data_IF_393577191441
#
_entry.id   IF_393577191441
#
_cell.length_a   1.000
_cell.length_b   1.000
_cell.length_c   1.000
_cell.angle_alpha   90.00
_cell.angle_beta   90.00
_cell.angle_gamma   90.00
#
_symmetry.space_group_name_H-M   'P 1'
#
loop_
_entity.id
_entity.type
_entity.pdbx_description
1 polymer ?
#
# COMPACT_ATOMS: atom_id res chain seq x y z
N UNK A 1 17.69 -18.41 -8.18
CA UNK A 1 16.82 -17.77 -8.53
C UNK A 1 15.28 -18.41 -7.69
N UNK A 2 14.12 -17.85 -7.46
CA UNK A 2 13.44 -18.12 -5.93
C UNK A 2 11.98 -18.04 -7.13
N UNK A 3 11.18 -19.09 -7.13
CA UNK A 3 10.09 -19.98 -7.13
C UNK A 3 9.07 -18.63 -6.93
N UNK A 4 8.30 -18.08 -8.09
CA UNK A 4 7.34 -16.76 -7.94
C UNK A 4 6.51 -16.83 -6.44
N UNK A 5 6.50 -17.73 -6.40
CA UNK A 5 5.11 -18.00 -5.21
C UNK A 5 5.33 -18.22 -3.71
N UNK A 6 6.84 -18.66 -3.63
CA UNK A 6 7.63 -18.73 -2.34
C UNK A 6 8.80 -17.17 -2.39
N UNK A 7 8.64 -16.02 -3.23
CA UNK A 7 9.09 -14.97 -3.58
C UNK A 7 8.09 -13.64 -2.40
N UNK A 8 7.33 -14.68 -2.27
CA UNK A 8 6.28 -13.81 -0.91
C UNK A 8 6.55 -14.40 -0.07
N UNK A 9 7.28 -15.58 0.71
CA UNK A 9 7.88 -15.25 2.18
C UNK A 9 9.05 -14.72 2.29
N UNK A 10 9.29 -14.74 1.70
CA UNK A 10 11.06 -14.02 1.39
C UNK A 10 11.08 -12.42 1.95
N UNK A 11 12.06 -11.92 2.55
CA UNK A 11 12.06 -9.97 2.73
C UNK A 11 12.11 -9.86 1.64
N UNK A 12 11.67 -8.39 0.86
CA UNK A 12 11.90 -7.65 -0.47
C UNK A 12 13.10 -7.68 -0.82
N UNK A 13 13.99 -7.16 -0.08
CA UNK A 13 15.17 -7.41 -0.54
C UNK A 13 16.00 -8.75 -1.18
N UNK A 14 15.11 -10.07 -0.77
CA UNK A 14 15.77 -11.62 -1.09
C UNK A 14 15.13 -11.41 -2.33
N UNK A 15 13.45 -11.26 -2.35
CA UNK A 15 12.89 -11.46 -3.69
C UNK A 15 12.87 -10.75 -4.46
N UNK A 16 12.95 -9.54 -4.30
CA UNK A 16 13.87 -8.69 -5.41
C UNK A 16 15.37 -9.17 -6.38
N UNK A 17 15.96 -9.57 -5.51
CA UNK A 17 17.50 -9.87 -6.04
C UNK A 17 17.96 -11.03 -6.52
N UNK A 18 16.68 -12.08 -6.34
CA UNK A 18 16.75 -13.64 -6.95
C UNK A 18 15.24 -13.29 -7.78
N UNK A 19 14.32 -12.22 -8.10
CA UNK A 19 13.27 -12.47 -8.96
C UNK A 19 13.83 -13.01 -10.24
N UNK A 20 12.61 -13.93 -10.48
CA UNK A 20 12.87 -14.66 -12.08
C UNK A 20 12.42 -13.39 -13.49
N UNK A 21 11.57 -12.05 -12.41
CA UNK A 21 11.33 -11.33 -13.78
C UNK A 21 12.72 -10.13 -13.58
N UNK A 22 13.22 -10.15 -12.89
CA UNK A 22 14.49 -9.36 -13.30
C UNK A 22 15.83 -10.20 -13.67
N UNK A 23 16.02 -11.78 -13.72
CA UNK A 23 17.15 -11.99 -14.41
C UNK A 23 17.38 -12.07 -15.49
N UNK A 24 18.43 -11.30 -16.04
CA UNK A 24 18.61 -11.53 -17.46
C UNK A 24 18.74 -13.33 -18.13
N UNK A 25 17.56 -12.99 -19.49
CA UNK A 25 17.93 -14.74 -19.99
C UNK A 25 16.82 -15.67 -19.12
N UNK A 26 16.46 -15.17 -18.59
CA UNK A 26 15.01 -16.11 -17.89
C UNK A 26 13.71 -15.94 -18.44
N UNK A 27 13.08 -16.81 -18.93
CA UNK A 27 11.49 -16.70 -19.67
C UNK A 27 10.51 -16.54 -18.51
N UNK A 28 9.28 -15.78 -18.85
CA UNK A 28 8.45 -15.69 -18.73
C UNK A 28 7.64 -17.08 -17.63
N UNK A 29 8.19 -17.17 -16.57
CA UNK A 29 8.21 -18.54 -15.98
C UNK A 29 7.80 -18.22 -14.62
N UNK A 30 7.17 -19.44 -13.34
CA UNK A 30 6.83 -19.28 -12.49
C UNK A 30 7.89 -20.29 -11.74
N UNK A 31 8.36 -21.05 -12.15
CA UNK A 31 9.67 -21.80 -11.18
C UNK A 31 9.27 -23.17 -10.54
N UNK A 32 8.13 -23.19 -11.18
CA UNK A 32 6.94 -24.55 -9.40
C UNK A 32 6.94 -25.59 -10.77
N UNK A 33 7.58 -26.01 -11.51
CA UNK A 33 7.35 -27.10 -12.88
C UNK A 33 7.41 -28.17 -11.85
N UNK A 34 8.85 -28.10 -10.50
CA UNK A 34 8.84 -29.56 -9.81
C UNK A 34 7.98 -29.74 -8.83
N UNK A 35 6.88 -29.12 -8.33
CA UNK A 35 5.56 -29.09 -7.14
C UNK A 35 4.13 -29.46 -8.34
N UNK A 36 4.58 -29.08 -9.51
CA UNK A 36 3.25 -30.34 -10.55
C UNK A 36 3.83 -31.76 -10.64
N UNK A 37 5.12 -31.71 -10.84
CA UNK A 37 5.78 -33.39 -11.15
C UNK A 37 5.36 -33.80 -9.65
N UNK A 38 5.20 -33.35 -8.29
CA UNK A 38 5.47 -34.29 -7.54
C UNK A 38 4.17 -34.33 -6.70
N UNK A 39 2.96 -33.27 -7.85
CA UNK A 39 1.29 -33.52 -7.33
C UNK A 39 0.90 -34.71 -8.13
N UNK A 40 1.82 -35.12 -9.12
CA UNK A 40 1.21 -36.33 -10.09
C UNK A 40 2.22 -37.20 -9.18
N UNK A 41 3.00 -37.50 -8.99
CA UNK A 41 3.87 -38.37 -8.44
C UNK A 41 2.90 -39.02 -7.14
N UNK A 42 2.35 -38.04 -6.17
CA UNK A 42 1.56 -38.24 -4.85
C UNK A 42 0.27 -39.16 -4.88
N UNK A 43 -0.36 -39.50 -6.84
CA UNK A 43 -0.58 -39.96 -6.77
C UNK A 43 -0.98 -41.59 -7.16
N UNK A 44 0.44 -41.96 -6.94
CA UNK A 44 0.73 -43.25 -6.92
C UNK A 44 1.42 -43.56 -5.52
N UNK A 45 1.21 -42.43 -4.44
CA UNK A 45 1.78 -42.94 -3.36
C UNK A 45 1.05 -44.33 -2.31
N UNK A 46 -0.43 -44.21 -2.60
CA UNK A 46 -1.13 -45.29 -1.78
C UNK A 46 -0.66 -46.56 -2.74
N UNK A 47 -0.66 -46.57 -3.93
CA UNK A 47 -0.13 -47.83 -4.79
C UNK A 47 0.82 -48.51 -4.31
N UNK A 48 2.11 -47.87 -4.41
CA UNK A 48 3.62 -47.66 -3.51
C UNK A 48 3.45 -48.06 -2.32
N UNK A 49 2.53 -47.91 -1.50
CA UNK A 49 3.05 -48.86 -0.13
C UNK A 49 2.46 -49.73 0.01
N UNK A 50 1.57 -50.18 -0.51
CA UNK A 50 1.41 -51.89 0.05
C UNK A 50 2.63 -53.25 -0.81
N UNK A 51 3.35 -52.23 -1.73
CA UNK A 51 4.33 -52.69 -2.48
C UNK A 51 5.99 -52.83 -1.57
N UNK A 52 6.10 -53.89 -2.27
CA UNK A 52 7.57 -55.03 -1.85
C UNK A 52 8.88 -53.57 -2.14
N UNK A 53 9.72 -53.84 -1.42
CA UNK A 53 10.62 -52.52 -1.51
C UNK A 53 11.53 -52.59 -2.75
N UNK A 54 11.76 -53.62 -3.28
CA UNK A 54 12.05 -53.54 -4.61
C UNK A 54 11.14 -53.19 -5.77
N UNK A 55 9.91 -53.81 -5.81
CA UNK A 55 8.98 -53.48 -6.46
C UNK A 55 8.34 -51.74 -6.46
N UNK A 56 8.05 -51.82 -5.48
CA UNK A 56 8.26 -50.10 -5.14
C UNK A 56 9.03 -49.08 -5.79
N UNK A 57 10.56 -49.45 -5.57
CA UNK A 57 11.54 -48.67 -6.17
C UNK A 57 11.38 -48.60 -7.45
N UNK A 58 11.35 -49.93 -8.13
CA UNK A 58 10.96 -50.54 -9.86
C UNK A 58 9.63 -49.42 -10.24
N UNK A 59 9.14 -49.50 -9.69
CA UNK A 59 8.00 -48.64 -9.82
C UNK A 59 7.74 -47.43 -10.16
N UNK A 60 8.64 -46.42 -9.12
CA UNK A 60 9.11 -45.15 -9.29
C UNK A 60 9.81 -45.23 -10.19
N UNK A 61 10.78 -45.67 -10.48
CA UNK A 61 11.67 -45.18 -11.71
C UNK A 61 11.48 -45.47 -12.75
N UNK A 62 10.58 -46.68 -13.38
CA UNK A 62 9.47 -46.45 -14.58
C UNK A 62 8.91 -45.41 -14.62
N UNK A 63 8.31 -44.83 -13.61
CA UNK A 63 6.76 -43.51 -13.50
C UNK A 63 7.74 -42.29 -14.37
N UNK A 64 9.21 -42.14 -13.15
CA UNK A 64 10.11 -40.81 -13.68
C UNK A 64 10.66 -40.94 -14.55
N UNK A 65 10.88 -42.25 -15.58
CA UNK A 65 11.47 -42.21 -16.51
C UNK A 65 10.43 -42.01 -17.30
N UNK A 66 9.63 -42.69 -17.42
CA UNK A 66 7.90 -42.18 -18.46
C UNK A 66 7.95 -40.31 -18.42
N UNK A 67 8.24 -40.23 -17.54
CA UNK A 67 7.68 -38.40 -17.03
C UNK A 67 8.67 -37.80 -17.82
N UNK A 68 10.28 -38.25 -17.80
CA UNK A 68 11.14 -37.67 -18.76
C UNK A 68 11.31 -37.74 -19.76
N UNK A 69 10.68 -38.91 -20.16
CA UNK A 69 10.29 -39.35 -21.52
C UNK A 69 9.70 -38.43 -22.32
N UNK A 70 8.59 -38.35 -21.58
CA UNK A 70 6.88 -37.67 -22.12
C UNK A 70 7.87 -36.24 -21.78
N UNK A 71 8.18 -35.65 -21.28
CA UNK A 71 9.12 -34.10 -21.39
C UNK A 71 9.88 -34.06 -22.44
N UNK A 72 10.43 -35.07 -22.71
CA UNK A 72 11.95 -35.37 -23.95
C UNK A 72 10.71 -34.75 -25.43
N UNK A 73 10.01 -35.67 -25.52
CA UNK A 73 9.44 -35.57 -26.70
C UNK A 73 8.60 -34.72 -26.75
N UNK A 74 8.18 -34.39 -25.62
CA UNK A 74 6.73 -33.12 -25.72
C UNK A 74 7.63 -31.71 -25.89
N UNK A 75 9.01 -31.49 -25.71
CA UNK A 75 10.12 -30.39 -25.33
C UNK A 75 9.88 -29.50 -26.62
N UNK A 76 9.61 -29.75 -28.12
CA UNK A 76 9.64 -29.70 -29.40
C UNK A 76 8.31 -28.59 -29.50
N UNK A 77 7.34 -29.35 -29.16
CA UNK A 77 5.79 -29.08 -29.40
C UNK A 77 5.61 -27.53 -28.17
N UNK A 78 6.26 -27.77 -26.97
CA UNK A 78 5.76 -26.97 -25.64
C UNK A 78 6.77 -25.40 -26.01
N UNK A 79 8.04 -25.58 -26.52
CA UNK A 79 8.66 -24.67 -27.64
C UNK A 79 8.11 -23.70 -28.34
N UNK A 80 8.22 -24.47 -29.36
CA UNK A 80 7.27 -23.94 -30.60
C UNK A 80 6.25 -23.04 -30.12
N UNK A 81 5.07 -23.86 -29.10
CA UNK A 81 4.19 -22.60 -28.99
C UNK A 81 4.41 -21.65 -27.99
N UNK A 82 5.65 -21.95 -26.91
CA UNK A 82 5.82 -20.70 -25.98
C UNK A 82 6.67 -19.49 -26.84
N UNK A 83 7.13 -19.87 -28.18
CA UNK A 83 7.72 -19.16 -28.99
C UNK A 83 6.61 -18.01 -29.82
N UNK A 84 5.91 -19.17 -30.20
CA UNK A 84 4.36 -18.45 -31.00
C UNK A 84 4.12 -17.16 -30.29
N UNK A 85 3.66 -17.63 -28.84
CA UNK A 85 3.59 -16.48 -27.72
C UNK A 85 4.06 -15.58 -27.64
N UNK A 86 5.59 -15.86 -27.07
CA UNK A 86 6.32 -14.82 -27.18
C UNK A 86 6.55 -13.43 -28.21
N UNK A 87 6.53 -14.18 -29.70
CA UNK A 87 6.62 -13.39 -30.74
C UNK A 87 5.49 -12.40 -30.97
N UNK A 88 4.21 -13.30 -30.39
CA UNK A 88 3.24 -12.06 -30.35
C UNK A 88 3.23 -10.55 -29.76
N UNK A 89 3.41 -11.41 -28.08
CA UNK A 89 3.43 -10.54 -27.23
C UNK A 89 4.48 -9.20 -26.53
N UNK A 90 6.04 -9.75 -27.47
CA UNK A 90 6.98 -8.77 -27.72
C UNK A 90 6.65 -8.06 -28.43
N UNK A 91 5.87 -7.85 -29.31
CA UNK A 91 5.18 -6.88 -30.14
C UNK A 91 4.25 -5.73 -29.30
N UNK A 92 3.68 -6.33 -28.22
CA UNK A 92 2.34 -5.57 -27.67
C UNK A 92 3.95 -4.95 -26.30
N UNK A 93 4.41 -5.94 -25.71
CA UNK A 93 5.21 -4.89 -24.91
C UNK A 93 6.72 -3.97 -25.63
N UNK A 94 6.68 -4.34 -26.76
CA UNK A 94 7.88 -3.02 -27.50
C UNK A 94 6.92 -1.85 -27.03
N UNK A 95 5.87 -2.06 -27.64
CA UNK A 95 4.51 -0.86 -27.96
C UNK A 95 4.58 -0.02 -26.25
N UNK A 96 4.40 -1.02 -25.70
CA UNK A 96 4.16 -0.84 -23.95
C UNK A 96 4.99 0.23 -23.28
N UNK A 97 5.88 -0.18 -24.03
CA UNK A 97 7.61 0.23 -23.17
C UNK A 97 7.74 1.84 -24.06
N UNK A 98 7.49 1.75 -25.47
CA UNK A 98 7.36 3.19 -26.29
C UNK A 98 6.77 4.08 -25.57
N UNK A 99 5.68 3.70 -25.05
CA UNK A 99 4.48 4.68 -24.94
C UNK A 99 4.61 5.22 -23.45
N UNK A 100 5.28 4.16 -22.40
CA UNK A 100 5.17 4.66 -21.47
C UNK A 100 6.86 5.33 -21.20
N UNK A 101 7.68 5.04 -22.51
CA UNK A 101 9.19 6.21 -21.97
C UNK A 101 8.69 7.52 -22.95
N UNK A 102 8.28 7.42 -24.30
CA UNK A 102 7.72 8.58 -24.75
C UNK A 102 6.95 10.02 -23.96
N UNK A 103 6.21 9.35 -22.64
CA UNK A 103 5.97 10.68 -22.18
C UNK A 103 7.48 10.60 -20.88
N UNK A 104 7.99 10.39 -21.09
CA UNK A 104 9.48 10.67 -19.68
C UNK A 104 10.00 11.49 -20.75
N UNK A 105 11.29 12.30 -19.84
CA UNK A 105 12.38 12.90 -20.21
C UNK A 105 13.57 11.82 -20.44
N UNK A 106 14.25 12.39 -21.89
CA UNK A 106 14.97 11.31 -22.40
C UNK A 106 16.27 11.25 -21.71
N UNK A 107 17.10 12.01 -20.65
CA UNK A 107 17.64 11.95 -19.82
C UNK A 107 17.56 10.99 -18.75
N UNK A 108 16.36 11.15 -17.88
CA UNK A 108 16.05 10.07 -17.13
C UNK A 108 16.00 8.58 -17.51
N UNK A 109 15.08 8.36 -18.87
CA UNK A 109 14.95 7.22 -19.18
C UNK A 109 16.89 6.55 -19.54
N UNK A 110 17.44 7.43 -20.74
CA UNK A 110 19.14 7.02 -20.44
C UNK A 110 19.73 6.45 -18.99
N UNK A 111 19.64 7.54 -18.18
CA UNK A 111 19.73 7.35 -16.53
C UNK A 111 19.59 5.53 -16.23
N UNK A 112 18.08 5.55 -16.44
CA UNK A 112 17.66 4.45 -15.76
C UNK A 112 18.17 3.19 -16.35
N UNK A 113 17.99 3.27 -17.74
CA UNK A 113 18.83 2.44 -18.67
C UNK A 113 20.14 1.94 -18.35
N UNK A 114 21.35 2.67 -17.81
CA UNK A 114 22.27 2.60 -17.69
C UNK A 114 22.24 2.05 -16.07
N UNK A 115 21.38 2.39 -15.04
CA UNK A 115 21.35 2.21 -14.22
C UNK A 115 21.17 0.35 -14.20
N UNK A 116 20.41 -0.27 -14.59
CA UNK A 116 19.86 -1.03 -15.27
C UNK A 116 20.90 -2.11 -15.78
N UNK A 117 21.42 -1.96 -16.92
CA UNK A 117 22.68 -2.47 -17.33
C UNK A 117 24.06 -2.86 -16.35
N UNK A 118 23.99 -1.55 -15.80
CA UNK A 118 25.10 -1.62 -14.94
C UNK A 118 24.97 -2.68 -13.50
N UNK A 119 23.57 -2.35 -13.00
CA UNK A 119 22.94 -3.59 -12.24
C UNK A 119 23.08 -5.12 -12.44
N UNK A 120 22.58 -5.14 -13.92
CA UNK A 120 22.37 -6.85 -14.12
C UNK A 120 24.07 -7.28 -14.97
N UNK A 121 24.99 -6.30 -14.64
CA UNK A 121 26.15 -6.81 -14.74
C UNK A 121 26.89 -7.35 -13.22
N UNK A 122 26.62 -6.43 -12.24
CA UNK A 122 26.98 -6.31 -10.96
C UNK A 122 26.23 -6.21 -10.13
N UNK A 123 25.10 -7.32 -9.31
CA UNK A 123 24.70 -7.03 -8.50
C UNK A 123 25.19 -6.32 -7.56
N UNK A 124 25.99 -5.85 -7.29
CA UNK A 124 26.89 -5.05 -5.78
C UNK A 124 26.46 -3.77 -6.08
N UNK A 125 26.01 -3.68 -7.13
CA UNK A 125 25.75 -1.87 -7.77
C UNK A 125 24.07 -1.78 -6.89
N UNK A 126 23.65 -0.23 -7.42
CA UNK A 126 22.69 0.00 -6.82
C UNK A 126 21.48 -0.73 -7.83
N UNK A 127 20.59 -1.40 -6.71
CA UNK A 127 19.58 -2.21 -7.66
C UNK A 127 18.05 -0.92 -8.28
N UNK A 128 18.29 -0.75 -9.16
CA UNK A 128 16.71 0.11 -9.82
C UNK A 128 15.70 -0.74 -9.52
N UNK A 129 15.36 -2.21 -9.69
CA UNK A 129 14.23 -2.51 -9.20
C UNK A 129 13.85 -2.62 -7.68
N UNK A 130 14.69 -2.14 -6.92
CA UNK A 130 14.31 -1.84 -5.13
C UNK A 130 13.37 -0.58 -5.18
N UNK A 131 12.45 -0.34 -4.19
CA UNK A 131 11.75 0.43 -4.36
C UNK A 131 12.35 1.19 -3.13
N UNK A 132 12.82 2.30 -3.65
CA UNK A 132 13.36 3.40 -2.71
C UNK A 132 12.95 3.89 -1.96
N UNK A 133 12.02 3.51 -0.89
CA UNK A 133 11.42 4.09 0.28
C UNK A 133 12.79 5.01 1.28
N UNK A 134 12.75 5.65 1.02
CA UNK A 134 13.97 6.36 1.87
C UNK A 134 13.37 7.44 2.91
N UNK A 135 12.18 7.64 2.47
CA UNK A 135 11.31 8.38 3.40
C UNK A 135 10.32 7.43 4.69
N UNK A 136 10.95 7.89 5.81
CA UNK A 136 10.01 7.27 7.13
C UNK A 136 8.07 7.52 6.71
N UNK A 137 7.81 6.31 7.03
CA UNK A 137 6.46 6.68 7.23
C UNK A 137 5.57 6.87 8.18
N UNK A 138 4.60 7.05 7.96
CA UNK A 138 4.12 8.04 9.76
C UNK A 138 3.94 7.33 10.56
N UNK A 139 4.01 5.93 10.44
CA UNK A 139 4.13 4.50 11.80
C UNK A 139 5.20 4.76 12.13
N UNK A 140 6.50 4.48 11.00
CA UNK A 140 7.81 4.86 11.22
C UNK A 140 8.55 5.90 12.66
N UNK A 141 7.80 7.40 12.44
CA UNK A 141 7.84 8.73 12.54
C UNK A 141 7.27 8.66 14.17
N UNK A 142 6.02 7.71 14.26
CA UNK A 142 5.61 7.82 15.64
C UNK A 142 6.23 6.69 16.51
N UNK A 143 6.65 5.41 16.02
CA UNK A 143 7.77 4.59 16.40
C UNK A 143 8.94 5.23 17.25
N UNK A 144 10.20 6.21 16.12
CA UNK A 144 10.55 6.60 16.96
C UNK A 144 10.35 8.12 17.78
N UNK A 145 9.13 8.34 17.80
CA UNK A 145 8.87 9.73 19.06
C UNK A 145 8.35 9.19 19.97
N UNK A 146 7.74 8.08 20.20
CA UNK A 146 7.19 7.50 21.35
C UNK A 146 8.81 6.99 21.89
N UNK A 147 9.71 6.15 20.96
CA UNK A 147 11.11 6.00 21.83
C UNK A 147 12.21 6.58 22.35
N UNK A 148 12.28 7.68 21.46
CA UNK A 148 13.20 8.38 22.23
C UNK A 148 12.56 8.92 23.34
N UNK A 149 10.97 9.46 23.31
CA UNK A 149 10.34 9.68 24.64
C UNK A 149 11.03 8.62 25.78
N UNK A 150 10.23 7.27 25.60
CA UNK A 150 10.45 6.67 26.70
C UNK A 150 12.66 6.50 27.00
N UNK A 151 13.42 6.59 25.64
CA UNK A 151 14.81 6.87 26.38
C UNK A 151 15.13 8.40 27.12
N UNK A 152 14.53 8.83 27.03
CA UNK A 152 14.42 10.61 27.89
C UNK A 152 13.70 10.15 29.07
N UNK A 153 12.64 9.48 29.46
CA UNK A 153 12.40 9.21 30.08
C UNK A 153 13.26 8.00 31.58
N UNK A 154 14.00 7.36 30.86
CA UNK A 154 14.62 6.47 31.40
C UNK A 154 15.69 7.29 32.02
N UNK A 155 16.16 8.39 31.33
CA UNK A 155 17.81 9.24 31.77
C UNK A 155 17.46 10.12 32.77
N UNK A 156 16.03 10.80 32.71
CA UNK A 156 15.39 11.24 33.64
C UNK A 156 14.70 10.87 34.96
N UNK A 157 14.54 9.77 34.89
CA UNK A 157 13.65 9.05 36.29
C UNK A 157 12.48 9.76 36.18
N UNK A 158 12.18 10.50 35.33
CA UNK A 158 10.48 10.67 34.97
C UNK A 158 9.21 9.65 34.49
N UNK A 159 8.23 9.78 35.49
CA UNK A 159 7.32 9.11 34.84
C UNK A 159 6.26 9.62 34.19
N UNK A 160 5.56 9.10 32.73
CA UNK A 160 4.86 9.66 32.29
C UNK A 160 3.81 10.35 32.91
N UNK A 161 3.53 12.11 32.35
CA UNK A 161 3.08 12.73 33.43
C UNK A 161 1.21 12.63 33.34
N UNK A 162 0.99 11.52 32.24
CA UNK A 162 -0.27 11.18 31.93
C UNK A 162 -0.43 9.61 31.24
N UNK A 163 -1.19 9.28 31.24
CA UNK A 163 -1.71 7.77 30.69
C UNK A 163 -1.49 7.57 28.96
N UNK A 164 -1.37 8.88 28.23
CA UNK A 164 -1.59 9.56 26.97
C UNK A 164 -0.54 9.75 26.43
N UNK A 165 0.66 9.45 25.49
CA UNK A 165 1.61 10.37 25.21
C UNK A 165 1.29 11.54 24.48
N UNK A 166 2.34 12.58 24.33
CA UNK A 166 2.01 13.56 23.56
C UNK A 166 1.64 13.20 21.93
N UNK A 167 2.71 12.44 21.83
CA UNK A 167 2.45 11.54 20.46
C UNK A 167 1.59 10.97 19.60
N UNK A 168 0.97 10.05 20.97
CA UNK A 168 -0.18 9.45 21.15
C UNK A 168 -1.58 10.27 20.43
N UNK A 169 -1.50 11.36 21.11
CA UNK A 169 -2.13 12.10 21.82
C UNK A 169 -2.33 13.01 19.86
N UNK A 170 -1.46 13.25 19.44
CA UNK A 170 -1.09 14.05 17.99
C UNK A 170 -1.99 12.86 17.18
N UNK A 171 -1.79 11.78 17.38
CA UNK A 171 -1.75 10.64 16.19
C UNK A 171 -3.21 10.84 15.90
N UNK A 172 -4.19 10.33 17.53
CA UNK A 172 -5.96 10.47 17.33
C UNK A 172 -6.05 11.76 17.14
N UNK A 173 -5.20 12.85 17.20
CA UNK A 173 -5.98 14.21 16.47
C UNK A 173 -5.91 13.91 14.80
N UNK A 174 -4.95 13.42 14.24
CA UNK A 174 -4.92 13.14 12.69
C UNK A 174 -6.04 12.21 12.23
N UNK A 175 -6.06 11.15 13.26
CA UNK A 175 -7.28 9.54 12.67
C UNK A 175 -8.64 10.43 13.05
N UNK A 176 -8.84 11.44 13.51
CA UNK A 176 -10.09 12.31 13.83
C UNK A 176 -10.12 12.95 13.08
N UNK A 177 -9.16 13.64 11.92
CA UNK A 177 -9.48 14.72 11.20
C UNK A 177 -9.48 13.68 9.73
N UNK A 178 -9.26 13.11 9.63
CA UNK A 178 -9.04 11.49 8.52
C UNK A 178 -10.17 11.15 8.49
N UNK A 179 -10.76 10.77 9.92
CA UNK A 179 -12.35 10.38 10.14
C UNK A 179 -13.36 11.23 9.60
N UNK A 180 -13.08 12.90 9.88
CA UNK A 180 -13.93 13.64 9.26
C UNK A 180 -13.94 13.81 7.76
N UNK A 181 -13.02 13.87 7.09
CA UNK A 181 -12.94 13.52 5.67
C UNK A 181 -13.68 12.84 5.34
N UNK A 182 -13.48 11.49 5.86
CA UNK A 182 -13.96 10.20 5.22
C UNK A 182 -15.63 10.24 4.94
N UNK A 183 -15.95 10.64 6.59
CA UNK A 183 -17.67 11.05 6.78
C UNK A 183 -18.11 12.12 5.65
N UNK A 184 -17.18 13.19 5.85
CA UNK A 184 -17.62 14.37 4.95
C UNK A 184 -18.21 13.66 3.16
N UNK A 185 -16.93 12.88 2.79
CA UNK A 185 -17.33 12.13 1.53
C UNK A 185 -18.44 11.24 1.03
N UNK A 186 -18.46 10.37 2.15
CA UNK A 186 -19.75 9.72 2.50
C UNK A 186 -20.84 10.35 2.24
N UNK A 187 -21.23 11.51 3.06
CA UNK A 187 -22.32 12.50 2.67
C UNK A 187 -22.58 12.89 1.61
N UNK A 188 -21.32 13.32 0.78
CA UNK A 188 -21.72 13.83 -0.30
C UNK A 188 -21.88 12.65 -1.71
N UNK A 189 -21.41 11.16 -1.10
CA UNK A 189 -22.27 10.14 -1.97
C UNK A 189 -23.56 9.67 -1.80
N UNK A 190 -24.42 10.31 -0.27
CA UNK A 190 -25.43 9.56 -0.18
C UNK A 190 -26.44 10.54 -1.14
N UNK A 191 -25.83 11.14 -2.07
CA UNK A 191 -27.01 11.90 -3.04
C UNK A 191 -28.37 12.38 -2.11
N UNK A 192 -29.70 13.13 -2.86
CA UNK A 192 -30.47 14.12 -2.35
C UNK A 192 -31.80 12.94 -2.34
N UNK A 193 -31.56 11.71 -2.00
CA UNK A 193 -32.23 10.34 -2.02
C UNK A 193 -31.65 9.58 -1.18
N UNK A 194 -32.03 9.29 0.05
CA UNK A 194 -30.75 8.70 0.55
C UNK A 194 -31.79 7.14 0.88
N UNK A 195 -31.29 5.78 0.77
CA UNK A 195 -31.61 4.39 1.33
C UNK A 195 -31.92 4.49 2.84
N UNK A 196 -32.46 4.38 3.22
CA UNK A 196 -32.46 4.62 4.68
C UNK A 196 -31.86 3.80 5.73
N UNK A 197 -30.99 2.85 4.77
CA UNK A 197 -30.17 1.85 5.39
C UNK A 197 -28.80 3.12 5.12
N UNK A 198 -28.63 3.54 4.04
CA UNK A 198 -27.04 4.56 4.05
C UNK A 198 -27.30 6.07 5.00
N UNK A 199 -28.76 6.35 5.02
CA UNK A 199 -28.78 7.31 6.15
C UNK A 199 -28.42 6.79 7.76
N UNK A 200 -28.72 5.86 7.81
CA UNK A 200 -28.20 5.07 9.17
C UNK A 200 -27.08 4.83 9.32
N UNK A 201 -25.87 4.50 8.57
CA UNK A 201 -24.28 3.94 8.49
C UNK A 201 -24.05 5.51 8.92
N UNK A 202 -24.43 6.47 7.90
CA UNK A 202 -23.56 8.26 8.10
C UNK A 202 -24.13 8.36 9.36
N UNK A 203 -25.47 8.27 9.82
CA UNK A 203 -26.07 8.58 11.29
C UNK A 203 -25.24 8.25 12.41
N UNK A 204 -24.76 6.54 12.23
CA UNK A 204 -23.84 6.24 13.30
C UNK A 204 -22.44 6.66 13.06
N UNK A 205 -22.28 6.87 12.19
CA UNK A 205 -20.46 7.19 12.04
C UNK A 205 -19.88 8.88 12.29
N UNK A 206 -21.59 9.50 12.43
CA UNK A 206 -21.35 10.94 13.44
C UNK A 206 -21.68 10.80 14.72
N UNK A 207 -22.44 10.02 14.85
CA UNK A 207 -22.31 9.68 16.51
C UNK A 207 -21.31 9.25 17.28
N UNK A 208 -20.29 8.46 16.44
CA UNK A 208 -19.31 7.88 17.14
C UNK A 208 -18.05 9.16 16.71
N UNK A 209 -17.63 9.74 14.95
CA UNK A 209 -17.15 10.87 15.43
C UNK A 209 -17.49 11.65 15.98
N UNK A 210 -18.80 12.26 17.07
CA UNK A 210 -18.67 13.20 18.09
C UNK A 210 -18.51 12.64 19.44
N UNK A 211 -18.09 11.66 19.92
CA UNK A 211 -18.04 10.46 21.20
C UNK A 211 -16.46 11.13 20.98
N UNK A 212 -15.81 11.05 19.52
CA UNK A 212 -14.03 10.81 19.26
C UNK A 212 -13.77 12.06 19.85
N UNK A 213 -14.56 12.91 19.43
CA UNK A 213 -14.09 14.70 19.41
C UNK A 213 -14.41 15.10 20.89
N UNK A 214 -15.29 15.09 21.71
CA UNK A 214 -15.20 15.14 22.63
C UNK A 214 -14.31 14.39 23.61
N UNK A 215 -13.92 13.72 23.67
CA UNK A 215 -13.23 12.56 24.14
C UNK A 215 -11.96 13.37 23.88
N UNK A 216 -11.50 13.55 22.46
CA UNK A 216 -10.20 14.76 22.11
C UNK A 216 -9.96 15.67 22.76
N UNK A 217 -11.16 16.44 22.92
CA UNK A 217 -11.23 18.05 23.42
C UNK A 217 -10.94 18.07 25.23
N UNK A 218 -11.45 17.31 25.63
CA UNK A 218 -11.21 16.72 26.80
C UNK A 218 -9.68 16.54 27.22
N UNK A 219 -8.79 15.90 26.35
CA UNK A 219 -7.40 15.60 26.83
C UNK A 219 -6.50 16.89 26.21
N UNK A 220 -7.36 17.85 25.35
CA UNK A 220 -6.53 18.55 24.26
C UNK A 220 -6.37 19.73 25.79
N UNK A 221 -7.25 20.06 26.51
CA UNK A 221 -7.29 20.61 27.76
C UNK A 221 -6.18 20.62 28.42
N UNK A 222 -5.45 19.54 28.64
CA UNK A 222 -4.46 19.15 29.56
C UNK A 222 -2.98 19.48 28.64
N UNK A 223 -3.13 18.86 27.19
CA UNK A 223 -1.89 19.27 26.55
C UNK A 223 -2.20 20.67 25.68
N UNK A 224 -2.78 21.46 25.79
CA UNK A 224 -2.84 22.19 24.70
C UNK A 224 -4.17 23.36 25.05
N UNK A 225 -3.70 23.93 27.01
CA UNK A 225 -4.73 24.91 27.25
C UNK A 225 -5.51 25.75 26.97
N UNK A 226 -4.58 26.49 25.99
CA UNK A 226 -4.55 27.87 25.12
C UNK A 226 -5.68 27.51 24.25
N UNK A 227 -6.00 26.04 23.85
CA UNK A 227 -7.59 25.91 23.19
C UNK A 227 -9.08 26.41 23.68
N UNK A 228 -8.62 25.84 25.03
CA UNK A 228 -9.51 26.05 26.01
C UNK A 228 -11.05 26.62 25.61
N UNK A 229 -10.40 27.83 25.63
CA UNK A 229 -11.57 29.45 25.25
C UNK A 229 -11.60 29.00 24.18
N UNK A 230 -10.89 28.78 22.78
CA UNK A 230 -11.55 28.76 21.44
C UNK A 230 -12.62 27.48 21.20
N UNK A 231 -12.69 26.64 21.95
CA UNK A 231 -13.51 24.81 22.15
C UNK A 231 -14.35 25.86 22.80
N UNK A 232 -15.16 26.58 24.12
CA UNK A 232 -15.42 26.74 24.62
C UNK A 232 -16.35 28.04 23.74
N UNK A 233 -15.69 28.77 22.94
CA UNK A 233 -16.51 29.39 22.08
C UNK A 233 -17.38 29.05 20.64
N UNK A 234 -16.51 27.78 19.96
CA UNK A 234 -17.08 27.22 19.08
C UNK A 234 -18.32 26.49 19.47
N UNK A 235 -18.38 25.73 21.27
CA UNK A 235 -19.59 25.55 21.42
C UNK A 235 -20.51 26.06 21.70
N UNK A 236 -20.35 27.11 21.68
CA UNK A 236 -21.25 27.68 22.38
C UNK A 236 -21.99 29.13 21.07
N UNK A 237 -21.63 29.21 20.06
CA UNK A 237 -21.85 29.65 18.94
C UNK A 237 -22.31 29.33 18.14
N UNK A 238 -23.20 28.00 18.22
CA UNK A 238 -23.56 26.70 17.53
C UNK A 238 -24.68 27.22 16.35
N UNK A 239 -23.38 27.58 15.69
CA UNK A 239 -23.40 27.30 14.11
C UNK A 239 -23.86 26.35 14.24
N UNK A 240 -24.58 25.77 13.08
CA UNK A 240 -24.88 24.27 12.21
C UNK A 240 -23.46 23.82 11.20
N UNK A 241 -22.40 24.22 12.12
CA UNK A 241 -20.68 23.62 11.62
C UNK A 241 -21.40 22.05 11.61
N UNK A 242 -21.83 21.31 11.09
CA UNK A 242 -21.91 19.34 10.56
C UNK A 242 -20.38 19.12 11.38
N UNK A 243 -20.91 18.11 11.69
CA UNK A 243 -19.46 17.46 12.76
C UNK A 243 -18.48 17.21 12.06
N UNK A 244 -18.40 17.22 10.68
CA UNK A 244 -17.62 17.02 9.89
C UNK A 244 -16.55 17.98 9.66
N UNK A 245 -16.79 19.52 9.84
CA UNK A 245 -15.80 20.67 9.80
C UNK A 245 -15.78 21.28 11.06
N UNK A 246 -16.15 20.86 12.17
CA UNK A 246 -15.84 21.12 13.35
C UNK A 246 -14.08 21.19 13.79
N UNK A 247 -13.53 22.59 13.59
CA UNK A 247 -12.24 22.48 13.99
C UNK A 247 -11.75 21.94 15.12
N UNK A 248 -10.64 20.88 15.39
CA UNK A 248 -10.15 20.46 16.12
C UNK A 248 -9.20 20.81 16.78
N UNK A 249 -8.48 22.18 16.56
CA UNK A 249 -7.68 22.96 17.05
C UNK A 249 -6.17 22.38 17.01
N UNK A 250 -5.45 21.56 15.94
CA UNK A 250 -4.50 21.11 16.15
C UNK A 250 -3.33 21.98 16.46
N UNK A 251 -1.68 21.58 16.61
CA UNK A 251 -1.11 22.55 16.59
C UNK A 251 -0.44 23.57 15.75
N UNK A 252 -0.61 22.94 14.15
CA UNK A 252 -0.26 23.38 13.48
C UNK A 252 -1.59 24.70 12.81
N UNK A 253 -2.87 24.55 13.03
CA UNK A 253 -4.20 25.38 12.86
C UNK A 253 -4.19 27.03 13.99
N UNK A 254 -3.03 26.19 14.75
CA UNK A 254 -3.12 27.60 15.84
C UNK A 254 -2.05 28.56 15.43
N UNK A 255 -2.72 30.28 15.76
CA UNK A 255 -2.06 31.48 15.76
C UNK A 255 -0.17 30.81 15.93
N UNK A 256 0.28 31.49 15.56
CA UNK A 256 1.85 31.30 16.43
C UNK A 256 2.29 32.24 17.82
N UNK A 257 1.03 33.37 18.08
CA UNK A 257 0.77 34.08 19.44
C UNK A 257 0.21 33.19 20.05
N UNK A 258 0.21 31.85 19.82
CA UNK A 258 -0.46 30.50 21.19
C UNK A 258 0.27 30.25 21.25
N UNK A 259 1.32 29.77 20.84
CA UNK A 259 2.40 29.02 20.92
C UNK A 259 3.70 29.19 21.64
N UNK A 260 3.31 29.91 22.72
CA UNK A 260 4.47 30.62 23.59
C UNK A 260 5.19 29.69 24.68
N UNK A 261 4.29 28.15 24.84
CA UNK A 261 4.81 27.45 26.48
C UNK A 261 5.85 26.76 25.53
N UNK A 262 6.77 25.91 26.24
CA UNK A 262 7.62 24.99 26.03
C UNK A 262 7.19 23.87 25.27
N UNK A 263 6.12 23.21 26.21
CA UNK A 263 5.70 22.15 25.64
C UNK A 263 4.32 22.52 24.47
N UNK A 264 3.60 23.84 24.52
CA UNK A 264 3.74 23.73 23.19
C UNK A 264 4.21 23.85 21.83
N UNK A 265 5.44 24.33 22.15
CA UNK A 265 7.19 24.37 21.16
C UNK A 265 6.81 23.08 20.65
N UNK A 266 7.28 22.12 21.38
CA UNK A 266 7.33 20.51 20.89
C UNK A 266 6.16 20.12 20.76
N UNK A 267 4.93 20.42 21.00
CA UNK A 267 3.87 19.74 20.05
C UNK A 267 3.91 19.97 18.97
N UNK A 268 4.31 21.32 18.36
CA UNK A 268 4.17 21.74 17.29
C UNK A 268 5.01 21.49 16.38
N UNK A 269 6.25 20.53 17.14
CA UNK A 269 7.56 20.04 16.40
C UNK A 269 7.26 18.51 15.99
N UNK A 270 6.67 17.87 16.71
CA UNK A 270 6.42 16.91 16.92
C UNK A 270 4.72 16.37 15.95
N UNK A 271 4.27 17.55 15.96
CA UNK A 271 2.65 17.81 14.61
C UNK A 271 3.80 17.87 13.51
N UNK A 272 4.27 18.53 13.28
CA UNK A 272 5.23 18.74 12.07
C UNK A 272 5.55 17.78 11.36
N UNK A 273 6.94 17.27 11.99
CA UNK A 273 7.21 15.81 11.75
C UNK A 273 6.65 14.63 11.52
N UNK A 274 5.30 14.54 12.33
CA UNK A 274 3.93 13.48 11.70
C UNK A 274 3.41 13.85 10.41
N UNK A 275 2.90 15.12 10.44
CA UNK A 275 2.59 15.64 9.07
C UNK A 275 3.52 15.76 8.06
N UNK A 276 4.26 16.24 7.73
CA UNK A 276 5.69 15.73 6.76
C UNK A 276 5.46 14.35 5.99
N UNK A 277 5.61 13.04 7.49
CA UNK A 277 5.43 11.57 7.05
C UNK A 277 3.79 11.27 6.16
N UNK A 278 3.01 12.05 7.03
CA UNK A 278 1.79 11.52 6.36
C UNK A 278 1.38 12.30 5.00
N UNK A 279 1.90 13.78 4.66
CA UNK A 279 2.38 14.25 3.45
C UNK A 279 2.88 13.21 2.65
N UNK A 280 4.03 12.49 2.89
CA UNK A 280 5.20 11.99 2.23
C UNK A 280 4.30 10.28 1.68
N UNK A 281 3.46 9.78 2.79
CA UNK A 281 2.79 8.24 2.67
C UNK A 281 1.25 8.60 1.62
N UNK A 282 0.91 9.46 1.84
CA UNK A 282 -0.38 10.08 0.83
C UNK A 282 0.28 10.21 -0.39
N UNK A 283 1.14 11.33 -0.76
CA UNK A 283 2.21 11.34 -2.08
C UNK A 283 1.85 9.94 -2.75
N UNK A 284 2.41 8.97 -1.88
CA UNK A 284 2.76 7.68 -2.30
C UNK A 284 1.80 6.73 -2.64
N UNK A 285 0.56 6.86 -1.76
CA UNK A 285 -0.59 6.38 -2.49
C UNK A 285 -1.65 7.22 -3.19
N UNK A 286 -1.30 8.82 -3.75
CA UNK A 286 -1.85 9.08 -4.90
C UNK A 286 -1.62 8.19 -6.22
N UNK A 287 -0.13 8.55 -6.37
CA UNK A 287 0.96 8.08 -7.13
C UNK A 287 0.34 6.58 -7.65
N UNK A 288 0.57 5.72 -6.33
CA UNK A 288 -0.35 4.54 -6.83
C UNK A 288 -1.14 4.41 -7.19
N UNK A 289 -2.27 4.98 -6.58
CA UNK A 289 -3.55 5.17 -7.07
C UNK A 289 -4.14 5.90 -8.60
N UNK A 290 -3.27 6.47 -9.21
CA UNK A 290 -2.78 6.72 -10.69
C UNK A 290 -2.34 6.05 -11.25
N UNK A 291 -1.41 5.33 -10.88
CA UNK A 291 -1.02 3.90 -11.84
C UNK A 291 -2.19 2.66 -11.93
N UNK A 292 -2.82 2.40 -10.71
CA UNK A 292 -3.54 1.41 -11.02
C UNK A 292 -4.56 2.52 -11.81
N UNK A 293 -5.19 3.18 -11.69
CA UNK A 293 -6.36 3.93 -12.58
C UNK A 293 -6.18 3.89 -14.05
N UNK A 294 -4.67 4.63 -14.52
CA UNK A 294 -4.38 4.52 -15.59
C UNK A 294 -4.09 2.83 -16.30
N UNK A 295 -3.69 1.93 -15.28
CA UNK A 295 -3.95 0.73 -16.05
C UNK A 295 -5.45 -0.09 -15.84
N UNK A 296 -5.99 0.20 -15.51
CA UNK A 296 -7.84 0.09 -15.09
C UNK A 296 -8.49 0.41 -16.41
N UNK A 297 -7.96 1.87 -16.75
CA UNK A 297 -8.67 2.48 -17.85
C UNK A 297 -8.20 2.08 -19.26
N UNK A 298 -6.77 1.35 -19.32
CA UNK A 298 -6.17 0.92 -20.84
C UNK A 298 -6.76 -0.49 -20.77
N UNK A 299 -6.78 -1.53 -19.46
CA UNK A 299 -7.91 -2.57 -19.79
C UNK A 299 -9.20 -2.44 -20.38
N UNK A 300 -10.00 -1.21 -19.22
CA UNK A 300 -10.95 -1.36 -19.93
C UNK A 300 -11.35 -0.93 -21.53
N UNK A 301 -10.44 0.09 -21.82
CA UNK A 301 -10.64 0.01 -23.60
C UNK A 301 -10.07 -0.83 -24.46
N UNK A 302 -9.08 -2.27 -24.08
CA UNK A 302 -8.79 -2.79 -24.92
C UNK A 302 -9.39 -4.56 -24.72
N UNK A 303 -9.50 -4.32 -23.67
CA UNK A 303 -10.36 -5.68 -23.22
C UNK A 303 -11.77 -6.38 -22.45
N UNK A 304 -12.15 -5.20 -22.31
CA UNK A 304 -13.90 -4.86 -21.48
C UNK A 304 -14.52 -5.16 -23.19
N UNK A 305 -15.32 -6.31 -23.21
CA UNK A 305 -16.72 -6.02 -24.12
C UNK A 305 -17.97 -6.21 -23.37
N UNK A 306 -18.82 -5.47 -23.64
CA UNK A 306 -20.33 -6.28 -23.53
C UNK A 306 -20.84 -5.01 -22.46
N UNK A 307 -22.30 -4.94 -22.29
CA UNK A 307 -22.68 -4.39 -21.20
C UNK A 307 -22.10 -4.48 -19.43
N UNK A 308 -22.24 -5.76 -19.18
CA UNK A 308 -22.09 -5.94 -17.97
C UNK A 308 -20.56 -5.96 -17.24
N UNK A 309 -19.80 -6.47 -18.74
CA UNK A 309 -18.20 -6.10 -18.03
C UNK A 309 -17.91 -5.16 -18.22
N UNK A 310 -18.19 -3.88 -18.55
CA UNK A 310 -18.33 -2.54 -19.19
C UNK A 310 -18.90 -1.75 -17.28
N UNK A 311 -19.78 -2.01 -17.09
CA UNK A 311 -20.83 -1.57 -15.64
C UNK A 311 -19.65 -1.78 -14.41
N UNK A 312 -18.94 -3.09 -14.44
CA UNK A 312 -18.34 -3.66 -14.07
C UNK A 312 -16.77 -3.08 -13.66
N UNK A 313 -15.88 -2.82 -14.94
CA UNK A 313 -14.45 -1.76 -14.95
C UNK A 313 -15.13 -0.51 -14.94
N UNK A 314 -16.67 -0.08 -14.57
CA UNK A 314 -16.63 1.75 -14.61
C UNK A 314 -16.71 1.74 -12.87
N UNK A 315 -17.19 0.70 -12.49
CA UNK A 315 -17.29 0.72 -10.66
C UNK A 315 -15.55 0.36 -9.87
N UNK A 316 -14.65 0.09 -11.05
CA UNK A 316 -13.75 -0.61 -10.48
C UNK A 316 -12.93 1.19 -10.79
N UNK A 317 -12.83 2.07 -11.42
CA UNK A 317 -12.41 3.16 -12.12
C UNK A 317 -13.14 4.20 -10.80
N UNK A 318 -14.13 3.83 -10.67
CA UNK A 318 -15.14 5.20 -10.00
C UNK A 318 -14.26 5.17 -8.64
N UNK A 319 -14.02 3.86 -8.34
CA UNK A 319 -13.35 3.20 -7.07
C UNK A 319 -12.09 3.63 -6.68
N UNK A 320 -11.26 3.79 -8.02
CA UNK A 320 -9.69 3.71 -7.62
C UNK A 320 -9.67 5.73 -7.93
N UNK A 321 -10.47 6.37 -8.87
CA UNK A 321 -10.82 7.71 -8.73
C UNK A 321 -11.01 8.43 -7.15
N UNK A 322 -11.96 7.84 -6.79
CA UNK A 322 -12.43 7.89 -5.18
C UNK A 322 -11.15 7.54 -4.06
N UNK A 323 -9.97 6.76 -4.54
CA UNK A 323 -9.25 6.34 -3.27
C UNK A 323 -8.19 7.95 -3.49
N UNK A 324 -7.93 8.24 -5.03
CA UNK A 324 -6.79 9.39 -6.07
C UNK A 324 -6.96 10.42 -4.83
N UNK A 325 -8.63 10.95 -4.63
CA UNK A 325 -9.21 11.93 -4.39
C UNK A 325 -9.12 12.14 -2.72
N UNK A 326 -9.55 10.88 -2.18
CA UNK A 326 -8.62 10.72 -0.69
C UNK A 326 -7.63 11.16 -0.09
N UNK A 327 -6.44 10.48 -1.09
CA UNK A 327 -4.94 10.60 -0.78
C UNK A 327 -4.89 11.89 -1.11
N UNK A 328 -5.37 12.67 -2.31
CA UNK A 328 -4.99 14.10 -2.41
C UNK A 328 -5.78 15.08 -1.45
N UNK A 329 -6.47 14.65 -0.86
CA UNK A 329 -7.28 15.55 0.24
C UNK A 329 -6.48 15.10 1.08
N UNK A 330 -5.80 14.49 1.81
CA UNK A 330 -4.89 13.58 3.00
C UNK A 330 -3.60 14.46 2.54
N UNK A 331 -2.65 14.44 1.40
CA UNK A 331 -1.86 15.53 1.53
C UNK A 331 -1.92 16.76 1.67
N UNK A 332 -3.35 16.89 1.26
CA UNK A 332 -3.48 18.83 1.06
C UNK A 332 -3.78 19.03 2.82
N UNK A 333 -3.70 18.32 3.60
CA UNK A 333 -4.39 18.32 4.92
C UNK A 333 -3.02 18.76 5.85
N UNK A 334 -2.05 17.53 5.63
CA UNK A 334 -0.80 17.09 5.95
C UNK A 334 -0.02 18.60 5.40
#
# INVERSE_FOLDING_TARGET
FLPKLHALAHKSKCSILYSLNFTPGVSRMNGEGIEWEWAEINITANSTEEMSEGSCHDTLDNLLGDKNFQKEIGLGKSLLTKLKTAQVESVKHVEQFKSFTGGLDPATVREYENMILAWEADHSKLNPYSVMSSSKTQVDVRLELLESKQAHLSLTGGHAMYDMSATSFLCVGLEIEEAQQWLARDIAAVGLLPMSTQSANVQSHRLALSNCIAAFHSIQQVYMPETASLITVNIIMDTPLSLESSPLFLPHTLKPKLQISPLAKSLTEMSAKLRFAQALDSLAEVQHSLCVFSHLLSYKHQEVQGQHLNTQACTLLDKADGKTKLAAQRYHCA
#
